data_IF_387113693083
#
_entry.id   IF_387113693083
#
_cell.length_a   1.000
_cell.length_b   1.000
_cell.length_c   1.000
_cell.angle_alpha   90.00
_cell.angle_beta   90.00
_cell.angle_gamma   90.00
#
_symmetry.space_group_name_H-M   'P 1'
#
loop_
_entity.id
_entity.type
_entity.pdbx_description
1 polymer ?
#
# COMPACT_ATOMS: atom_id res chain seq x y z
N UNK A 1 -11.43 8.42 27.31
CA UNK A 1 -11.28 9.45 26.19
C UNK A 1 -10.69 9.11 25.29
N UNK A 2 -11.66 8.30 24.37
CA UNK A 2 -11.41 7.94 22.82
C UNK A 2 -11.24 8.99 22.12
N UNK A 3 -9.94 9.22 22.06
CA UNK A 3 -9.49 10.17 21.65
C UNK A 3 -9.11 9.73 19.37
N UNK A 4 -10.35 10.13 18.99
CA UNK A 4 -10.54 9.34 17.43
C UNK A 4 -9.63 10.31 16.70
N UNK A 5 -8.28 10.17 16.72
CA UNK A 5 -7.45 10.34 16.44
C UNK A 5 -7.31 10.28 14.66
N UNK A 6 -8.04 11.73 13.78
CA UNK A 6 -8.07 10.96 12.97
C UNK A 6 -7.21 11.23 12.21
N UNK A 7 -6.57 10.56 10.72
CA UNK A 7 -5.74 10.12 10.12
C UNK A 7 -5.55 11.97 9.92
N UNK A 8 -4.35 12.58 9.87
CA UNK A 8 -3.64 14.26 9.31
C UNK A 8 -3.77 13.88 8.09
N UNK A 9 -3.67 14.45 7.28
CA UNK A 9 -3.45 14.89 5.88
C UNK A 9 -2.33 14.50 5.21
N UNK A 10 -1.11 14.62 6.00
CA UNK A 10 -0.34 13.46 5.30
C UNK A 10 -0.25 12.23 5.50
N UNK A 11 -0.63 11.43 6.57
CA UNK A 11 -0.71 10.19 6.55
C UNK A 11 -1.81 9.33 5.33
N UNK A 12 -3.01 10.71 5.22
CA UNK A 12 -4.14 9.98 4.00
C UNK A 12 -3.53 10.27 2.89
N UNK A 13 -2.86 11.10 2.46
CA UNK A 13 -1.72 10.82 1.13
C UNK A 13 -1.16 9.64 1.04
N UNK A 14 -0.39 9.17 2.37
CA UNK A 14 0.42 8.50 2.28
C UNK A 14 -0.15 7.22 2.21
N UNK A 15 -1.43 6.71 2.77
CA UNK A 15 -2.36 5.93 2.39
C UNK A 15 -2.73 5.69 0.71
N UNK A 16 -3.45 6.57 0.40
CA UNK A 16 -3.76 6.85 -0.62
C UNK A 16 -2.61 6.50 -1.66
N UNK A 17 -1.37 6.97 -1.65
CA UNK A 17 -0.20 6.16 -2.59
C UNK A 17 0.21 4.55 -2.43
N UNK A 18 -0.27 4.50 -0.73
CA UNK A 18 0.48 2.89 -0.70
C UNK A 18 -1.18 1.88 -1.16
N UNK A 19 -2.34 2.40 -1.43
CA UNK A 19 -3.54 1.72 -1.98
C UNK A 19 -3.55 2.16 -3.43
N UNK A 20 -3.20 2.94 -4.55
CA UNK A 20 -2.96 3.18 -5.58
C UNK A 20 -1.51 2.14 -6.18
N UNK A 21 -0.53 1.82 -5.13
CA UNK A 21 0.43 1.15 -5.34
C UNK A 21 -0.05 -0.16 -5.34
N UNK A 22 -0.84 -0.76 -4.15
CA UNK A 22 -1.42 -1.98 -4.02
C UNK A 22 -2.16 -2.87 -5.39
N UNK A 23 -3.03 -1.26 -5.76
CA UNK A 23 -3.76 -1.56 -6.71
C UNK A 23 -3.36 -2.29 -8.40
N UNK A 24 -2.15 -1.44 -8.43
CA UNK A 24 -1.01 -1.80 -9.21
C UNK A 24 -0.64 -3.26 -9.36
N UNK A 25 -0.06 -3.57 -8.14
CA UNK A 25 0.28 -4.85 -7.44
C UNK A 25 -0.82 -5.82 -7.94
N UNK A 26 -1.40 -5.57 -7.43
CA UNK A 26 -3.07 -6.63 -7.89
C UNK A 26 -3.33 -7.24 -8.89
N UNK A 27 -3.18 -5.93 -10.19
CA UNK A 27 -3.27 -6.15 -11.61
C UNK A 27 -2.05 -6.52 -11.94
N UNK A 28 -0.81 -6.19 -11.13
CA UNK A 28 0.32 -7.07 -12.32
C UNK A 28 0.53 -8.43 -11.74
N UNK A 29 -0.51 -8.88 -10.62
CA UNK A 29 -0.54 -10.44 -10.58
C UNK A 29 -1.87 -11.10 -10.78
N UNK A 30 -2.61 -10.74 -10.92
CA UNK A 30 -3.68 -10.90 -12.02
C UNK A 30 -3.58 -11.62 -13.42
N UNK A 31 -2.66 -10.65 -14.07
CA UNK A 31 -1.24 -10.81 -15.27
C UNK A 31 -1.02 -11.94 -15.42
N UNK A 32 -0.12 -12.05 -14.46
CA UNK A 32 1.20 -12.75 -15.03
C UNK A 32 0.36 -14.45 -14.61
N UNK A 33 -0.31 -14.51 -13.52
CA UNK A 33 -1.88 -15.64 -13.70
C UNK A 33 -1.78 -16.34 -14.61
N UNK A 34 -2.44 -15.38 -16.27
CA UNK A 34 -2.24 -15.90 -17.57
C UNK A 34 -1.47 -15.95 -18.23
N UNK A 35 -0.56 -15.67 -18.30
CA UNK A 35 1.11 -15.66 -19.18
C UNK A 35 1.86 -16.92 -19.52
N UNK A 36 2.00 -17.09 -20.64
CA UNK A 36 3.45 -18.09 -20.93
C UNK A 36 4.38 -17.72 -20.21
N UNK A 37 5.46 -18.28 -20.06
CA UNK A 37 7.24 -18.69 -19.39
C UNK A 37 7.43 -17.36 -19.83
N UNK A 38 7.70 -16.78 -21.28
CA UNK A 38 8.52 -15.63 -21.48
C UNK A 38 7.69 -14.33 -20.90
N UNK A 39 6.56 -14.03 -21.11
CA UNK A 39 5.55 -12.96 -20.58
C UNK A 39 5.33 -13.25 -18.87
N UNK A 40 5.76 -14.20 -18.83
CA UNK A 40 5.66 -14.01 -16.84
C UNK A 40 6.58 -13.88 -16.04
N UNK A 41 8.09 -13.77 -16.62
CA UNK A 41 9.39 -13.22 -15.98
C UNK A 41 9.20 -11.79 -16.31
N UNK A 42 8.65 -11.13 -17.37
CA UNK A 42 8.77 -9.81 -17.51
C UNK A 42 7.54 -9.48 -16.71
N UNK A 43 6.33 -9.40 -16.17
CA UNK A 43 5.49 -9.47 -15.83
C UNK A 43 5.33 -9.86 -14.00
N UNK A 44 6.67 -10.74 -13.79
CA UNK A 44 6.93 -10.86 -12.53
C UNK A 44 7.27 -9.65 -11.94
N UNK A 45 8.91 -9.04 -12.65
CA UNK A 45 9.65 -8.24 -12.54
C UNK A 45 8.78 -6.77 -12.19
N UNK A 46 7.43 -6.98 -13.16
CA UNK A 46 7.01 -5.74 -12.97
C UNK A 46 5.97 -6.24 -11.63
N UNK A 47 5.76 -6.94 -11.05
CA UNK A 47 5.25 -7.42 -9.61
C UNK A 47 6.09 -7.01 -8.89
N UNK A 48 7.02 -8.06 -8.59
CA UNK A 48 8.11 -7.44 -7.52
C UNK A 48 8.57 -5.71 -7.67
N UNK A 49 8.63 -4.85 -8.62
CA UNK A 49 8.58 -3.58 -8.42
C UNK A 49 7.57 -2.97 -7.55
N UNK A 50 6.42 -3.48 -8.32
CA UNK A 50 4.84 -2.56 -7.63
C UNK A 50 4.72 -2.86 -5.77
N UNK A 51 5.24 -4.26 -5.64
CA UNK A 51 5.49 -4.74 -4.07
C UNK A 51 6.33 -3.98 -3.36
N UNK A 52 7.75 -3.79 -4.12
CA UNK A 52 8.81 -2.67 -3.66
C UNK A 52 8.35 -1.53 -3.13
N UNK A 53 7.30 -0.91 -4.20
CA UNK A 53 7.16 0.47 -3.57
C UNK A 53 5.38 0.51 -3.17
N UNK A 54 4.98 -0.56 -2.85
CA UNK A 54 3.97 -1.33 -1.55
C UNK A 54 4.67 -1.23 -0.46
N UNK A 55 5.62 -2.00 -0.20
CA UNK A 55 5.85 -2.17 0.88
C UNK A 55 6.88 -0.66 1.39
N UNK A 56 7.86 -0.05 0.45
CA UNK A 56 7.82 1.33 0.92
C UNK A 56 6.76 2.55 1.45
N UNK A 57 5.83 2.48 0.53
CA UNK A 57 4.68 3.59 0.99
C UNK A 57 4.33 2.78 2.29
N UNK A 58 3.88 1.68 2.44
CA UNK A 58 3.32 1.17 3.91
C UNK A 58 4.31 1.78 5.15
N UNK A 59 5.72 1.90 4.44
CA UNK A 59 7.17 1.94 5.51
C UNK A 59 7.22 3.21 6.10
N UNK A 60 6.67 3.96 5.09
CA UNK A 60 6.45 5.75 5.24
C UNK A 60 5.42 6.13 5.79
N UNK A 61 4.29 5.19 5.89
CA UNK A 61 2.92 5.12 6.66
C UNK A 61 3.00 5.15 8.29
N UNK A 62 3.75 3.95 8.33
CA UNK A 62 4.33 3.10 9.70
C UNK A 62 5.04 4.32 10.41
N UNK A 63 6.04 4.72 10.13
CA UNK A 63 7.02 5.84 10.42
C UNK A 63 6.13 6.54 10.96
N UNK A 64 5.03 7.34 10.33
CA UNK A 64 4.51 8.73 10.14
C UNK A 64 3.56 8.20 11.68
N UNK A 65 3.00 6.99 11.21
CA UNK A 65 1.96 6.75 12.84
C UNK A 65 3.15 6.54 13.88
N UNK A 66 3.89 6.03 13.98
CA UNK A 66 4.89 6.28 14.96
C UNK A 66 5.19 7.50 15.51
N UNK A 67 5.86 8.32 14.85
CA UNK A 67 6.21 9.92 14.94
C UNK A 67 5.39 10.60 15.39
N UNK A 68 3.88 10.58 15.04
CA UNK A 68 2.54 11.20 15.09
C UNK A 68 1.44 10.92 15.56
N UNK A 69 1.67 9.90 16.08
CA UNK A 69 0.62 9.31 16.66
C UNK A 69 -0.71 8.89 16.24
N UNK A 70 -0.72 8.79 14.76
CA UNK A 70 -1.84 8.55 14.22
C UNK A 70 -2.15 7.01 14.13
N UNK A 71 -1.96 6.39 14.92
CA UNK A 71 -2.65 4.66 14.81
C UNK A 71 -3.82 4.50 15.00
N UNK A 72 -4.51 5.16 15.68
CA UNK A 72 -6.38 4.98 16.42
C UNK A 72 -7.02 5.14 14.90
N UNK A 73 -7.14 6.45 13.95
CA UNK A 73 -7.93 6.19 13.06
C UNK A 73 -7.32 5.99 11.70
N UNK A 74 -5.70 5.43 11.26
CA UNK A 74 -5.28 4.80 10.22
C UNK A 74 -5.77 3.15 10.13
N UNK A 75 -5.81 2.82 11.27
CA UNK A 75 -6.37 1.31 11.08
C UNK A 75 -7.53 1.35 10.66
N UNK A 76 -8.94 2.08 10.95
CA UNK A 76 -9.94 1.69 10.73
C UNK A 76 -10.76 1.99 9.05
N UNK A 77 -9.06 2.45 8.92
CA UNK A 77 -9.47 2.89 7.23
C UNK A 77 -8.93 2.01 6.14
N UNK A 78 -7.50 1.21 6.96
CA UNK A 78 -7.12 -0.10 6.47
C UNK A 78 -8.06 -1.28 6.53
N UNK A 79 -8.65 -0.93 7.43
CA UNK A 79 -9.29 -1.93 7.56
C UNK A 79 -10.90 -2.48 6.31
N UNK A 80 -11.08 -0.88 5.94
CA UNK A 80 -12.19 -0.86 5.36
C UNK A 80 -11.57 -0.49 3.81
N UNK A 81 -10.61 -0.56 3.53
CA UNK A 81 -10.00 -0.77 2.34
C UNK A 81 -9.50 -2.15 1.42
#
# INVERSE_FOLDING_TARGET
MLVRLMPCAAWKKLFEEWYAASERYRAAVIVTRHLGNLMFEEAHERAERAKAECSSAESAMRAHEQQHGCAGGARALKDSA
#
